data_IF_966824233925
#
_entry.id   IF_966824233925
#
_cell.length_a   1.000
_cell.length_b   1.000
_cell.length_c   1.000
_cell.angle_alpha   90.00
_cell.angle_beta   90.00
_cell.angle_gamma   90.00
#
_symmetry.space_group_name_H-M   'P 1'
#
loop_
_entity.id
_entity.type
_entity.pdbx_description
1 polymer ?
#
# COMPACT_ATOMS: atom_id res chain seq x y z
N UNK A 1 -71.33 -0.02 -30.52
CA UNK A 1 -70.03 -0.31 -29.99
C UNK A 1 -69.99 -0.94 -28.58
N UNK A 2 -70.17 -2.14 -27.62
CA UNK A 2 -70.02 -2.45 -26.77
C UNK A 2 -68.52 -3.10 -26.56
N UNK A 3 -67.57 -1.90 -25.81
CA UNK A 3 -65.93 -2.44 -25.64
C UNK A 3 -66.68 -3.16 -24.31
N UNK A 4 -66.16 -4.82 -24.41
CA UNK A 4 -65.71 -5.59 -23.74
C UNK A 4 -65.99 -5.55 -21.87
N UNK A 5 -66.52 -4.99 -20.63
CA UNK A 5 -66.30 -4.70 -19.33
C UNK A 5 -65.44 -6.26 -19.03
N UNK A 6 -65.03 -7.06 -19.63
CA UNK A 6 -64.07 -8.23 -18.95
C UNK A 6 -62.79 -7.61 -19.51
N UNK A 7 -62.61 -7.04 -20.97
CA UNK A 7 -61.39 -6.68 -20.98
C UNK A 7 -60.48 -5.68 -20.36
N UNK A 8 -61.33 -4.80 -19.91
CA UNK A 8 -61.21 -3.57 -19.24
C UNK A 8 -60.70 -4.24 -17.28
N UNK A 9 -61.51 -5.13 -17.01
CA UNK A 9 -60.90 -5.71 -15.88
C UNK A 9 -59.93 -6.55 -15.60
N UNK A 10 -59.15 -7.33 -16.85
CA UNK A 10 -57.61 -8.15 -16.97
C UNK A 10 -56.98 -7.18 -16.93
N UNK A 11 -57.29 -5.98 -17.71
CA UNK A 11 -56.43 -4.45 -17.72
C UNK A 11 -56.14 -3.98 -15.57
N UNK A 12 -57.46 -4.12 -15.71
CA UNK A 12 -56.60 -3.31 -14.51
C UNK A 12 -56.24 -4.52 -13.04
N UNK A 13 -56.52 -5.51 -13.52
CA UNK A 13 -55.78 -6.47 -12.58
C UNK A 13 -54.33 -6.66 -13.05
N UNK A 14 -53.87 -6.49 -13.93
CA UNK A 14 -52.58 -7.04 -14.49
C UNK A 14 -51.86 -5.42 -14.12
N UNK A 15 -52.64 -4.18 -14.07
CA UNK A 15 -52.06 -3.21 -13.74
C UNK A 15 -51.62 -3.21 -12.24
N UNK A 16 -52.31 -3.94 -11.54
CA UNK A 16 -52.26 -3.72 -9.94
C UNK A 16 -51.10 -4.61 -8.97
N UNK A 17 -50.60 -6.31 -10.22
CA UNK A 17 -49.52 -6.88 -9.91
C UNK A 17 -48.19 -5.79 -10.31
N UNK A 18 -47.67 -5.61 -10.73
CA UNK A 18 -46.73 -4.50 -10.75
C UNK A 18 -45.80 -3.74 -9.91
N UNK A 19 -46.84 -2.84 -8.73
CA UNK A 19 -46.32 -2.87 -7.58
C UNK A 19 -45.75 -3.55 -6.66
N UNK A 20 -46.40 -4.98 -6.68
CA UNK A 20 -45.96 -6.06 -5.48
C UNK A 20 -44.49 -6.68 -5.86
N UNK A 21 -44.25 -6.51 -7.18
CA UNK A 21 -42.72 -7.15 -7.85
C UNK A 21 -41.46 -6.01 -7.07
N UNK A 22 -41.78 -4.94 -6.48
CA UNK A 22 -41.14 -4.10 -6.43
C UNK A 22 -40.67 -4.28 -5.29
N UNK A 23 -40.30 -5.66 -4.69
CA UNK A 23 -39.84 -6.25 -3.79
C UNK A 23 -38.66 -5.49 -3.45
N UNK A 24 -38.12 -4.75 -2.48
CA UNK A 24 -36.96 -4.70 -1.44
C UNK A 24 -35.75 -5.21 -2.19
N UNK A 25 -35.55 -4.10 -3.28
CA UNK A 25 -33.90 -4.00 -3.49
C UNK A 25 -33.31 -3.12 -2.59
N UNK A 26 -33.09 -3.97 -1.09
CA UNK A 26 -32.42 -3.88 0.04
C UNK A 26 -30.95 -3.66 -0.33
N UNK A 27 -30.47 -2.09 -0.52
CA UNK A 27 -29.15 -2.42 -0.49
C UNK A 27 -28.35 -3.33 0.10
N UNK A 28 -27.85 -3.44 -0.78
CA UNK A 28 -27.18 -5.03 0.88
C UNK A 28 -25.99 -4.03 1.58
N UNK A 29 -26.00 -3.90 3.08
CA UNK A 29 -25.08 -3.21 3.34
C UNK A 29 -23.87 -3.49 3.45
N UNK A 30 -22.83 -2.94 2.42
CA UNK A 30 -21.44 -2.93 2.69
C UNK A 30 -20.77 -2.62 3.73
N UNK A 31 -20.08 -3.58 4.59
CA UNK A 31 -19.58 -5.01 4.06
C UNK A 31 -20.67 -6.01 4.62
N UNK A 32 -21.01 -6.83 4.41
CA UNK A 32 -22.34 -8.03 4.50
C UNK A 32 -20.93 -9.51 5.11
N UNK A 33 -20.09 -9.15 4.57
CA UNK A 33 -18.67 -10.22 5.16
C UNK A 33 -17.10 -9.62 5.21
N UNK A 34 -16.63 -10.84 5.70
CA UNK A 34 -15.20 -10.26 5.98
C UNK A 34 -14.54 -9.38 4.53
N UNK A 35 -13.59 -8.67 4.99
CA UNK A 35 -12.75 -7.82 3.57
C UNK A 35 -12.09 -8.39 3.67
N UNK A 36 -10.80 -8.66 2.32
CA UNK A 36 -9.40 -9.27 2.88
C UNK A 36 -8.75 -7.91 2.56
N UNK A 37 -7.71 -7.45 3.01
CA UNK A 37 -6.51 -6.49 2.70
C UNK A 37 -5.37 -7.08 2.04
N UNK A 38 -5.16 -6.95 0.76
CA UNK A 38 -3.78 -8.10 0.46
C UNK A 38 -2.48 -7.04 0.60
N UNK A 39 -1.47 -7.33 1.28
CA UNK A 39 -0.44 -6.30 1.49
C UNK A 39 1.10 -6.87 0.98
N UNK A 40 1.83 -6.00 0.06
CA UNK A 40 2.80 -6.63 -1.00
C UNK A 40 3.74 -6.95 -0.17
N UNK A 41 4.06 -6.68 1.06
CA UNK A 41 5.06 -6.50 1.66
C UNK A 41 4.90 -7.65 2.74
N UNK A 42 6.31 -8.11 3.65
CA UNK A 42 6.66 -9.04 4.74
C UNK A 42 5.85 -8.31 5.88
N UNK A 43 5.01 -9.18 6.85
CA UNK A 43 4.65 -9.26 7.92
C UNK A 43 5.51 -8.22 8.72
N UNK A 44 5.21 -7.13 9.50
CA UNK A 44 5.52 -6.06 10.66
C UNK A 44 6.26 -5.46 9.59
N UNK A 45 6.34 -5.12 8.21
CA UNK A 45 6.53 -3.59 8.05
C UNK A 45 5.75 -2.89 8.11
N UNK A 46 6.23 -1.31 7.96
CA UNK A 46 5.26 -0.54 7.99
C UNK A 46 4.17 -0.20 7.18
N UNK A 47 3.93 -0.88 5.80
CA UNK A 47 3.16 -0.82 5.26
C UNK A 47 1.71 -2.17 6.01
N UNK A 48 2.21 -3.14 6.61
CA UNK A 48 1.48 -4.21 7.37
C UNK A 48 1.24 -3.34 8.56
N UNK A 49 1.68 -3.05 9.37
CA UNK A 49 1.29 -1.79 10.29
C UNK A 49 0.19 -1.00 10.21
N UNK A 50 0.56 -0.54 9.31
CA UNK A 50 -0.98 0.76 8.95
C UNK A 50 -2.29 -0.25 8.46
N UNK A 51 -2.19 -1.15 7.61
CA UNK A 51 -2.71 -2.05 7.34
C UNK A 51 -3.56 -2.75 8.28
N UNK A 52 -2.72 -3.33 9.60
CA UNK A 52 -3.64 -3.92 10.41
C UNK A 52 -4.31 -2.48 11.72
N UNK A 53 -3.43 -1.16 11.57
CA UNK A 53 -4.31 -0.57 12.46
C UNK A 53 -5.63 -0.04 11.87
N UNK A 54 -5.58 0.00 10.03
CA UNK A 54 -6.75 0.35 9.28
C UNK A 54 -7.68 -0.69 9.32
N UNK A 55 -7.64 -1.92 9.20
CA UNK A 55 -7.92 -3.23 9.57
C UNK A 55 -8.82 -2.75 10.46
N UNK A 56 -8.35 -3.26 12.02
CA UNK A 56 -8.98 -2.98 12.95
C UNK A 56 -10.13 -1.63 13.06
N UNK A 57 -9.64 0.08 13.14
CA UNK A 57 -10.38 0.69 12.86
C UNK A 57 -11.61 0.59 11.77
N UNK A 58 -11.83 0.06 10.63
CA UNK A 58 -12.63 -0.47 9.73
C UNK A 58 -13.47 -1.29 10.31
N UNK A 59 -12.96 -2.64 11.11
CA UNK A 59 -13.82 -3.67 11.50
C UNK A 59 -14.62 -3.22 12.59
N UNK A 60 -14.43 -2.66 13.19
CA UNK A 60 -15.52 -1.90 14.53
C UNK A 60 -15.93 -0.77 14.26
N UNK A 61 -16.03 0.23 13.25
CA UNK A 61 -16.87 0.93 12.48
C UNK A 61 -17.77 0.42 11.77
N UNK A 62 -17.43 -0.89 10.55
CA UNK A 62 -18.53 -1.54 9.75
C UNK A 62 -18.90 -2.65 10.12
N UNK A 63 -18.60 -3.37 11.38
CA UNK A 63 -19.27 -4.20 12.12
C UNK A 63 -19.00 -5.81 10.88
N UNK A 64 -17.85 -5.52 10.36
CA UNK A 64 -17.12 -7.04 9.55
C UNK A 64 -15.61 -7.01 9.29
N UNK A 65 -15.07 -7.98 9.71
CA UNK A 65 -13.89 -8.46 9.73
C UNK A 65 -12.82 -7.95 8.91
N UNK A 66 -12.08 -6.87 8.46
CA UNK A 66 -10.81 -6.72 7.65
C UNK A 66 -9.80 -7.40 8.13
N UNK A 67 -9.55 -8.52 7.33
CA UNK A 67 -8.52 -9.45 7.41
C UNK A 67 -7.43 -8.95 6.44
N UNK A 68 -6.28 -8.78 7.40
CA UNK A 68 -4.63 -8.66 6.43
C UNK A 68 -4.40 -9.72 5.75
N UNK A 69 -3.56 -9.89 4.42
CA UNK A 69 -3.13 -11.07 4.07
C UNK A 69 -1.67 -10.33 3.75
N UNK A 70 -0.64 -10.86 4.17
CA UNK A 70 1.05 -10.45 3.28
C UNK A 70 0.99 -11.37 2.20
N UNK A 71 1.48 -10.77 0.57
CA UNK A 71 1.59 -11.92 -0.05
C UNK A 71 3.21 -10.95 -0.70
N UNK A 72 4.17 -11.07 -0.67
CA UNK A 72 5.34 -10.63 -0.89
C UNK A 72 6.04 -11.19 -1.81
N UNK A 73 7.25 -10.14 -2.61
CA UNK A 73 7.32 -10.44 -4.16
C UNK A 73 7.13 -9.37 -4.89
N UNK A 74 7.81 -9.49 -5.49
CA UNK A 74 8.19 -8.72 -6.87
C UNK A 74 8.18 -6.76 -6.93
N UNK A 75 8.34 -6.48 -5.98
CA UNK A 75 8.14 -5.17 -5.49
C UNK A 75 6.25 -5.26 -5.16
N UNK A 76 5.89 -6.18 -4.46
CA UNK A 76 4.35 -5.94 -4.26
C UNK A 76 3.50 -6.17 -5.67
N UNK A 77 4.09 -6.44 -6.90
CA UNK A 77 2.97 -6.95 -8.04
C UNK A 77 2.66 -8.53 -7.94
N UNK A 78 2.92 -9.04 -7.38
CA UNK A 78 2.49 -10.47 -6.91
C UNK A 78 1.02 -9.83 -5.96
N UNK A 79 1.46 -9.58 -5.14
CA UNK A 79 0.12 -8.83 -4.17
C UNK A 79 -0.92 -7.96 -5.46
N UNK A 80 -0.73 -7.00 -6.00
CA UNK A 80 -1.36 -6.48 -7.03
C UNK A 80 -2.12 -7.26 -8.05
N UNK A 81 -1.58 -8.33 -8.38
CA UNK A 81 -2.02 -9.23 -9.33
C UNK A 81 -3.39 -9.73 -8.85
N UNK A 82 -3.39 -10.39 -7.33
CA UNK A 82 -3.50 -11.34 -6.92
C UNK A 82 -5.75 -10.60 -6.86
N UNK A 83 -5.38 -9.63 -6.34
CA UNK A 83 -6.17 -7.89 -6.47
C UNK A 83 -6.68 -8.00 -7.97
N UNK A 84 -6.31 -7.24 -8.87
CA UNK A 84 -6.29 -7.76 -10.16
C UNK A 84 -7.53 -8.54 -11.14
N UNK A 85 -7.11 -9.83 -10.49
CA UNK A 85 -7.70 -10.92 -10.86
C UNK A 85 -9.29 -11.28 -9.32
N UNK A 86 -9.43 -10.77 -8.70
CA UNK A 86 -10.11 -11.13 -7.82
C UNK A 86 -11.69 -9.95 -8.46
N UNK A 87 -13.09 -10.47 -8.23
CA UNK A 87 -13.92 -10.31 -8.08
C UNK A 87 -13.98 -8.35 -7.69
N UNK A 88 -14.23 -7.66 -8.82
CA UNK A 88 -14.64 -5.94 -8.13
C UNK A 88 -15.65 -6.13 -7.70
N UNK A 89 -15.81 -6.66 -6.36
CA UNK A 89 -17.31 -6.54 -5.61
C UNK A 89 -16.93 -5.80 -4.33
N UNK A 90 -15.46 -4.81 -3.85
CA UNK A 90 -14.86 -4.58 -2.59
C UNK A 90 -14.45 -5.30 -1.99
N UNK A 91 -14.31 -6.64 -1.80
CA UNK A 91 -14.03 -7.14 -0.75
C UNK A 91 -12.74 -7.90 -1.17
N UNK A 92 -11.93 -7.54 -2.08
CA UNK A 92 -10.48 -7.57 -2.17
C UNK A 92 -9.98 -6.31 -2.44
N UNK A 93 -9.27 -5.76 -1.46
CA UNK A 93 -8.53 -4.51 -1.45
C UNK A 93 -7.23 -4.55 -1.41
N UNK A 94 -6.20 -3.68 -1.84
CA UNK A 94 -4.78 -3.86 -2.20
C UNK A 94 -4.20 -2.99 -1.21
N UNK A 95 -3.29 -2.53 -0.19
CA UNK A 95 -2.23 -1.99 0.35
C UNK A 95 -1.34 -1.11 -0.64
N UNK A 96 -1.68 -0.15 -1.22
CA UNK A 96 -0.73 0.46 -2.42
C UNK A 96 0.44 1.47 -1.61
N UNK A 97 1.71 1.03 -2.33
CA UNK A 97 2.24 2.16 -2.04
C UNK A 97 3.08 2.05 -2.90
N UNK A 98 4.36 3.29 -2.81
CA UNK A 98 5.41 3.97 -3.59
C UNK A 98 5.59 2.85 -4.69
N UNK A 99 6.09 1.86 -4.36
CA UNK A 99 6.90 0.90 -5.33
C UNK A 99 5.77 0.32 -6.42
N UNK A 100 4.61 0.43 -6.14
CA UNK A 100 3.25 -0.46 -7.06
C UNK A 100 3.00 0.90 -8.13
N UNK A 101 3.15 1.94 -7.89
CA UNK A 101 3.18 3.30 -8.90
C UNK A 101 4.93 3.35 -9.44
N UNK A 102 5.69 3.22 -9.57
CA UNK A 102 7.35 2.92 -9.87
C UNK A 102 7.70 1.31 -10.61
N UNK A 103 6.63 0.57 -9.97
CA UNK A 103 6.28 -0.63 -10.69
C UNK A 103 5.83 -0.61 -12.23
N UNK A 104 5.14 -0.12 -12.19
CA UNK A 104 3.94 0.36 -13.62
C UNK A 104 4.88 0.86 -14.94
N UNK A 105 6.03 1.64 -14.26
CA UNK A 105 6.92 1.99 -15.43
C UNK A 105 8.19 1.05 -15.72
N UNK A 106 8.77 0.83 -14.25
CA UNK A 106 9.77 -0.04 -14.24
C UNK A 106 9.75 -1.25 -14.88
N UNK A 107 8.42 -2.36 -14.48
CA UNK A 107 8.44 -3.75 -15.14
C UNK A 107 8.34 -3.72 -16.58
N UNK A 108 8.80 -3.96 -17.18
CA UNK A 108 8.52 -4.28 -18.71
C UNK A 108 7.27 -5.72 -19.07
N UNK A 109 7.01 -6.41 -18.34
CA UNK A 109 6.26 -7.67 -18.02
C UNK A 109 5.06 -7.21 -16.72
N UNK A 110 4.55 -6.58 -16.81
CA UNK A 110 2.99 -6.43 -15.89
C UNK A 110 1.68 -7.35 -16.76
N UNK A 111 1.07 -8.67 -16.37
CA UNK A 111 -0.04 -9.17 -16.60
C UNK A 111 -0.86 -8.21 -16.37
N UNK A 112 -1.21 -6.80 -16.12
CA UNK A 112 -2.03 -5.97 -15.33
C UNK A 112 -1.40 -4.40 -15.67
N UNK A 113 -2.63 -3.52 -16.08
CA UNK A 113 -2.20 -2.06 -16.02
C UNK A 113 -2.35 -1.95 -14.37
N UNK A 114 -1.38 -1.52 -13.79
CA UNK A 114 -2.02 -0.55 -12.22
C UNK A 114 -2.88 0.65 -12.53
N UNK A 115 -2.90 1.55 -13.24
CA UNK A 115 -3.51 2.34 -13.18
C UNK A 115 -5.10 2.59 -13.41
N UNK A 116 -4.93 1.61 -14.63
CA UNK A 116 -6.07 1.28 -15.38
C UNK A 116 -7.08 0.12 -14.53
N UNK A 117 -6.29 -1.03 -14.17
CA UNK A 117 -7.22 -2.29 -13.61
C UNK A 117 -6.90 -2.16 -12.26
N UNK A 118 -7.15 -0.86 -11.47
CA UNK A 118 -7.16 -0.71 -9.48
C UNK A 118 -7.61 0.51 -9.83
N UNK A 119 -9.44 0.63 -8.92
CA UNK A 119 -9.88 1.94 -8.68
C UNK A 119 -8.98 1.96 -7.36
N UNK A 120 -8.61 3.69 -7.21
CA UNK A 120 -8.59 4.04 -6.02
C UNK A 120 -9.51 4.01 -4.85
N UNK A 121 -9.60 3.69 -3.60
CA UNK A 121 -10.61 3.85 -2.47
C UNK A 121 -10.66 4.93 -1.69
N UNK A 122 -9.18 5.47 -1.30
CA UNK A 122 -8.62 6.18 -0.30
C UNK A 122 -6.86 6.45 0.02
N UNK A 123 -6.38 7.65 0.40
CA UNK A 123 -4.76 7.41 0.84
C UNK A 123 -5.38 7.76 2.45
N UNK A 124 -4.09 6.70 2.92
CA UNK A 124 -4.12 6.60 4.61
C UNK A 124 -3.05 7.05 4.79
N UNK A 125 -2.02 7.30 4.58
CA UNK A 125 -0.65 8.00 5.05
C UNK A 125 -0.09 8.45 3.42
N UNK A 126 1.07 10.12 3.79
CA UNK A 126 2.14 10.42 3.36
C UNK A 126 3.41 9.94 4.18
N UNK A 127 4.07 9.56 3.29
CA UNK A 127 5.64 8.81 3.97
C UNK A 127 6.95 9.96 3.07
N UNK A 128 7.72 10.06 4.13
CA UNK A 128 8.65 10.70 3.44
C UNK A 128 10.44 9.82 3.51
N UNK A 129 10.75 9.69 2.35
CA UNK A 129 12.11 9.27 2.69
C UNK A 129 13.60 9.97 3.36
N UNK A 130 13.78 9.55 4.08
CA UNK A 130 15.41 10.14 5.06
C UNK A 130 16.64 8.88 4.73
N UNK A 131 17.26 9.86 3.97
CA UNK A 131 18.73 9.58 3.65
C UNK A 131 19.16 9.29 5.39
N UNK A 132 19.90 8.19 5.80
CA UNK A 132 20.85 8.35 6.74
C UNK A 132 22.10 7.47 6.36
N UNK A 133 23.54 8.52 6.56
CA UNK A 133 24.72 7.71 6.86
C UNK A 133 25.50 7.28 8.05
N UNK A 134 25.99 6.54 7.81
CA UNK A 134 27.01 5.90 9.03
C UNK A 134 27.78 7.18 9.60
N UNK A 135 27.95 7.16 11.30
CA UNK A 135 28.97 8.12 11.58
C UNK A 135 30.29 7.78 11.32
N UNK A 136 30.99 7.39 10.68
CA UNK A 136 32.48 7.35 9.96
C UNK A 136 32.18 7.57 8.72
N UNK A 137 31.23 8.02 8.36
CA UNK A 137 31.22 8.82 7.11
C UNK A 137 31.61 10.38 7.43
N UNK A 138 32.45 11.30 7.06
CA UNK A 138 32.91 12.59 7.39
C UNK A 138 31.65 13.36 6.49
N UNK A 139 30.73 13.27 6.42
CA UNK A 139 29.84 13.99 6.09
C UNK A 139 28.31 14.39 6.70
N UNK A 140 28.20 15.93 6.84
CA UNK A 140 26.79 16.35 7.49
C UNK A 140 25.66 16.82 6.49
N UNK A 141 25.78 16.97 5.33
CA UNK A 141 25.26 17.99 4.28
C UNK A 141 25.02 16.64 3.12
N UNK A 142 24.06 16.96 2.32
CA UNK A 142 24.29 16.34 1.07
C UNK A 142 25.42 16.70 0.43
N UNK A 143 25.76 18.01 0.02
CA UNK A 143 27.04 18.59 -0.87
C UNK A 143 27.97 17.70 -0.56
N UNK A 144 28.72 17.50 0.96
CA UNK A 144 29.68 17.11 1.67
C UNK A 144 29.46 15.51 1.20
N UNK A 145 28.61 15.08 1.33
CA UNK A 145 28.13 13.70 1.09
C UNK A 145 28.61 13.59 -0.14
N UNK A 146 27.99 13.87 -1.06
CA UNK A 146 28.44 13.72 -2.76
C UNK A 146 30.19 13.66 -3.17
N UNK A 147 30.59 14.92 -2.32
CA UNK A 147 31.67 15.18 -2.60
C UNK A 147 32.34 13.85 -2.05
N UNK A 148 32.80 13.73 -0.87
CA UNK A 148 33.03 12.10 -0.30
C UNK A 148 32.70 11.14 -1.25
N UNK A 149 31.60 10.79 -1.71
CA UNK A 149 31.08 9.62 -2.35
C UNK A 149 32.12 9.45 -4.26
N UNK A 150 31.96 10.73 -4.35
CA UNK A 150 32.96 10.96 -5.22
C UNK A 150 34.75 10.45 -5.36
N UNK A 151 34.53 11.18 -3.91
CA UNK A 151 36.82 11.05 -3.99
C UNK A 151 36.75 9.19 -3.02
N UNK A 152 35.49 8.24 -3.50
CA UNK A 152 35.74 6.99 -2.97
C UNK A 152 34.40 6.31 -3.77
N UNK A 153 34.93 6.14 -4.78
CA UNK A 153 33.82 5.75 -5.96
C UNK A 153 34.03 4.18 -5.68
N UNK A 154 32.69 3.41 -5.91
CA UNK A 154 32.76 1.84 -5.47
C UNK A 154 33.15 1.53 -3.87
N UNK A 155 33.30 2.20 -2.76
CA UNK A 155 33.24 2.25 -1.65
C UNK A 155 31.95 2.35 -0.73
N UNK A 156 31.20 3.30 -1.49
CA UNK A 156 29.82 3.31 -0.41
C UNK A 156 28.78 2.46 -0.96
N UNK A 157 27.78 1.77 0.02
CA UNK A 157 27.13 0.92 -0.35
C UNK A 157 25.84 1.09 0.00
N UNK A 158 24.94 1.60 -0.22
CA UNK A 158 23.17 1.67 -0.36
C UNK A 158 22.44 0.99 0.06
N UNK A 159 22.00 0.76 1.06
CA UNK A 159 20.50 -0.24 1.28
C UNK A 159 19.55 0.18 1.25
N UNK A 160 18.65 -0.33 0.64
CA UNK A 160 17.22 -0.14 -0.03
C UNK A 160 15.97 -0.78 0.00
N UNK A 161 14.70 -1.03 -0.05
CA UNK A 161 13.51 -1.88 0.20
C UNK A 161 13.93 -2.71 -0.74
N UNK A 162 14.60 -2.61 -1.87
CA UNK A 162 14.65 -3.50 -3.25
C UNK A 162 14.64 -2.71 -4.36
N UNK A 163 14.44 -3.28 -5.45
CA UNK A 163 14.22 -3.02 -6.55
C UNK A 163 12.53 -2.26 -6.66
N UNK A 164 12.82 -0.97 -7.37
CA UNK A 164 11.21 -0.60 -7.20
C UNK A 164 10.78 0.08 -6.31
N UNK A 165 11.69 0.06 -4.82
CA UNK A 165 11.50 0.64 -3.81
C UNK A 165 11.32 1.97 -4.21
N UNK A 166 10.90 2.86 -2.96
CA UNK A 166 10.69 4.26 -3.58
C UNK A 166 12.02 4.90 -2.85
N UNK A 167 12.98 4.46 -1.76
CA UNK A 167 14.37 4.56 -0.87
C UNK A 167 14.91 4.73 -2.61
N UNK A 168 15.02 3.16 -3.07
CA UNK A 168 15.69 3.22 -4.26
C UNK A 168 15.65 4.18 -5.01
N UNK A 169 14.65 4.43 -5.64
CA UNK A 169 14.68 5.36 -6.80
C UNK A 169 15.57 6.66 -6.39
N UNK A 170 15.08 6.74 -5.33
CA UNK A 170 15.21 8.17 -4.42
C UNK A 170 16.83 8.53 -4.09
N UNK A 171 17.53 7.08 -4.16
CA UNK A 171 19.04 7.16 -3.82
C UNK A 171 19.49 7.71 -5.67
N UNK A 172 19.09 6.74 -6.23
CA UNK A 172 19.55 6.94 -7.59
C UNK A 172 18.91 7.99 -8.22
N UNK A 173 17.95 8.99 -8.02
CA UNK A 173 17.89 10.52 -8.62
C UNK A 173 18.82 11.01 -7.59
N UNK A 174 19.29 11.12 -6.64
CA UNK A 174 20.28 11.97 -5.35
C UNK A 174 21.69 11.71 -5.97
N UNK A 175 21.85 11.04 -6.16
CA UNK A 175 23.23 10.14 -6.31
C UNK A 175 23.58 9.51 -7.81
N UNK A 176 24.35 9.63 -8.66
CA UNK A 176 24.48 8.92 -10.08
C UNK A 176 24.98 7.82 -9.46
N UNK A 177 24.38 6.50 -10.54
CA UNK A 177 24.77 5.74 -9.63
C UNK A 177 25.74 4.59 -10.13
N UNK A 178 27.27 5.15 -10.39
CA UNK A 178 28.41 5.52 -10.49
C UNK A 178 28.94 5.49 -9.26
N UNK A 179 28.48 5.63 -8.22
CA UNK A 179 29.36 6.67 -6.81
C UNK A 179 28.83 5.57 -5.76
N UNK A 180 27.86 4.42 -6.05
CA UNK A 180 27.90 3.63 -4.96
C UNK A 180 27.06 1.75 -5.87
N UNK A 181 27.08 1.27 -4.83
CA UNK A 181 26.42 -0.26 -5.23
C UNK A 181 25.36 -0.25 -4.14
N UNK A 182 24.17 -0.43 -4.88
CA UNK A 182 23.02 -0.42 -4.25
C UNK A 182 22.22 -2.54 -4.02
N UNK A 183 22.27 -2.21 -2.81
CA UNK A 183 22.11 -3.41 -1.94
C UNK A 183 20.55 -3.49 -1.48
N UNK A 184 19.96 -4.60 -2.15
CA UNK A 184 18.45 -5.13 -1.73
C UNK A 184 18.69 -4.94 -0.19
N UNK A 185 17.96 -5.21 0.70
CA UNK A 185 18.26 -4.83 2.34
C UNK A 185 17.43 -6.29 2.44
N UNK A 186 16.79 -7.09 1.49
CA UNK A 186 16.68 -8.56 2.21
C UNK A 186 18.27 -9.26 1.67
N UNK A 187 19.30 -9.21 1.08
CA UNK A 187 20.51 -9.67 1.17
C UNK A 187 21.68 -9.41 2.22
N UNK A 188 20.86 -8.75 2.91
CA UNK A 188 21.59 -8.44 4.05
C UNK A 188 21.42 -10.31 5.43
N UNK A 189 22.40 -11.11 4.76
CA UNK A 189 22.78 -11.99 5.72
C UNK A 189 24.20 -11.99 6.36
N UNK A 190 24.37 -10.41 6.94
CA UNK A 190 24.71 -9.92 7.81
C UNK A 190 24.31 -10.26 9.42
N UNK A 191 24.95 -10.34 10.34
CA UNK A 191 24.29 -9.82 11.71
C UNK A 191 24.51 -8.03 11.25
N UNK A 192 22.90 -7.90 11.68
CA UNK A 192 22.96 -6.48 12.25
C UNK A 192 23.73 -6.21 13.43
N UNK A 193 24.65 -4.93 13.08
CA UNK A 193 25.36 -4.96 14.22
C UNK A 193 24.03 -4.46 15.21
N UNK A 194 23.86 -5.02 16.29
CA UNK A 194 23.18 -4.66 16.75
C UNK A 194 23.83 -3.53 18.17
N UNK A 195 22.88 -2.36 17.92
CA UNK A 195 23.55 -0.86 18.75
C UNK A 195 23.62 -1.56 20.13
N UNK A 196 24.94 -0.97 20.80
CA UNK A 196 25.00 -1.73 21.78
C UNK A 196 23.91 -0.56 22.95
N UNK A 197 23.55 -1.06 23.70
CA UNK A 197 22.29 -0.82 24.42
C UNK A 197 22.71 1.00 25.30
N UNK A 198 24.34 0.72 25.50
CA UNK A 198 24.68 2.32 25.47
C UNK A 198 24.53 3.64 24.65
N UNK A 199 23.70 3.26 23.15
CA UNK A 199 23.73 4.33 22.10
C UNK A 199 22.36 4.61 22.20
N UNK A 200 21.38 4.13 22.94
CA UNK A 200 19.70 4.38 23.28
C UNK A 200 20.25 5.29 25.05
N UNK A 201 21.10 6.31 25.21
CA UNK A 201 20.82 7.35 26.03
C UNK A 201 19.80 8.02 25.50
N UNK A 202 18.73 8.26 26.64
CA UNK A 202 17.54 9.08 26.27
C UNK A 202 17.64 10.09 25.87
N UNK A 203 17.41 10.25 24.66
CA UNK A 203 17.35 12.30 24.31
C UNK A 203 16.74 12.78 25.40
N UNK A 204 17.21 13.80 26.51
CA UNK A 204 16.92 14.12 27.34
C UNK A 204 16.06 15.29 27.00
N UNK A 205 14.66 14.86 26.91
CA UNK A 205 13.41 15.61 26.77
C UNK A 205 12.57 16.04 27.85
N UNK A 206 13.54 17.28 28.46
CA UNK A 206 13.28 17.87 29.64
C UNK A 206 12.67 19.67 28.52
N UNK A 207 11.29 18.98 27.92
CA UNK A 207 10.30 19.98 28.01
C UNK A 207 9.84 20.52 28.69
N UNK A 208 9.72 21.81 29.54
CA UNK A 208 9.24 22.79 30.41
C UNK A 208 7.39 22.08 30.43
N UNK A 209 6.71 21.92 31.58
CA UNK A 209 5.39 21.52 31.56
C UNK A 209 4.59 22.49 30.68
N UNK A 210 3.43 22.01 30.13
CA UNK A 210 2.77 23.08 29.23
C UNK A 210 1.70 23.20 30.93
N UNK A 211 1.03 24.25 31.10
CA UNK A 211 0.26 24.77 31.94
C UNK A 211 -1.07 24.96 31.77
#
# INVERSE_FOLDING_TARGET
MEFCRRRLLHLAAGAAVLPALSGFAAAQTYPSRPVRIIVGFAAGGGQDILARLIGQWLSDRLGQPFVIENRPGAGSNIAAEVVVNATPDGYTLLMVGPANAINATLSDKLNFNFIRDIAPVGAISIGLNVMEVHPSVPAKTIPEFIAYAKSNPGKINMASGGNGASQHVSGELALPGELFSIQPAGGYRGRVPTCPPSALDPIGGGGPPID
#
